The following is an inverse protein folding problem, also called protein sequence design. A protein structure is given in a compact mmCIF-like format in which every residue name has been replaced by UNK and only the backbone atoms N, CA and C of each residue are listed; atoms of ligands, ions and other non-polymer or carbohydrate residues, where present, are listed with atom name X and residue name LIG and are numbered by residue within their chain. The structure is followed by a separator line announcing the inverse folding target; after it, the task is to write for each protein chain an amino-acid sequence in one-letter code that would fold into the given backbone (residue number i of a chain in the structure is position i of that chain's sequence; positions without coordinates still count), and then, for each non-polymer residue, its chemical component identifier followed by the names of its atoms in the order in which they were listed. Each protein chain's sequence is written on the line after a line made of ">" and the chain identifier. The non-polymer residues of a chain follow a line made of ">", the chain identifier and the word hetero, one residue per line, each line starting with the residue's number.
data_IF_644505260772
#
_entry.id   IF_644505260772
#
_cell.length_a   1.000
_cell.length_b   1.000
_cell.length_c   1.000
_cell.angle_alpha   90.00
_cell.angle_beta   90.00
_cell.angle_gamma   90.00
#
_symmetry.space_group_name_H-M   'P 1'
#
loop_
_entity.id
_entity.type
_entity.pdbx_description
1 polymer ?
#
# COMPACT_ATOMS: atom_id res chain seq x y z
N UNK A 1 10.58 -30.33 12.79
CA UNK A 1 11.21 -29.19 12.89
C UNK A 1 10.41 -28.81 14.52
N UNK A 2 10.93 -27.97 15.57
CA UNK A 2 10.47 -27.27 16.33
C UNK A 2 9.84 -26.54 16.45
N UNK A 3 8.64 -26.04 17.05
CA UNK A 3 7.46 -25.29 16.76
C UNK A 3 8.21 -24.44 18.15
N UNK A 4 8.24 -23.11 18.17
CA UNK A 4 8.57 -22.27 19.38
C UNK A 4 7.44 -20.82 18.97
N UNK A 5 6.58 -20.86 18.85
CA UNK A 5 5.52 -19.68 18.27
C UNK A 5 4.95 -19.88 19.37
N UNK A 6 4.40 -18.01 19.31
CA UNK A 6 3.62 -17.66 20.48
C UNK A 6 2.42 -17.26 19.86
N UNK A 7 0.98 -17.06 20.59
CA UNK A 7 0.11 -16.56 20.16
C UNK A 7 -0.35 -15.79 20.93
N UNK A 8 -1.26 -14.85 20.65
CA UNK A 8 -1.73 -13.78 22.04
C UNK A 8 -3.31 -13.66 21.38
N UNK A 9 -4.48 -13.88 22.39
CA UNK A 9 -5.64 -13.57 22.32
C UNK A 9 -5.79 -12.85 23.92
N UNK A 10 -7.53 -12.27 23.13
CA UNK A 10 -8.13 -11.63 24.63
C UNK A 10 -8.84 -12.92 25.47
N UNK A 11 -8.42 -12.06 26.94
CA UNK A 11 -8.70 -13.46 27.95
C UNK A 11 -10.33 -13.23 27.91
N UNK A 12 -10.78 -14.08 28.07
CA UNK A 12 -12.08 -13.54 28.46
C UNK A 12 -12.99 -13.23 29.36
N UNK A 13 -11.88 -13.63 30.78
CA UNK A 13 -12.75 -13.48 31.93
C UNK A 13 -12.09 -11.69 32.41
N UNK A 14 -11.17 -11.14 31.78
CA UNK A 14 -10.81 -9.73 32.53
C UNK A 14 -10.57 -8.79 31.52
N UNK A 15 -10.52 -9.04 29.79
CA UNK A 15 -10.36 -8.55 28.58
C UNK A 15 -8.89 -8.05 28.47
N UNK A 16 -8.06 -8.85 29.25
CA UNK A 16 -6.50 -8.82 29.23
C UNK A 16 -5.36 -9.03 28.59
N UNK A 17 -4.28 -8.88 27.65
CA UNK A 17 -3.16 -9.97 27.07
C UNK A 17 -3.21 -11.03 27.73
N UNK A 18 -3.81 -12.02 27.24
CA UNK A 18 -3.02 -13.89 27.42
C UNK A 18 -2.13 -14.26 26.04
N UNK A 19 -1.35 -14.41 26.42
CA UNK A 19 -0.56 -15.08 25.38
C UNK A 19 -0.02 -16.34 25.89
N UNK A 20 0.16 -16.99 25.24
CA UNK A 20 0.67 -19.06 25.46
C UNK A 20 1.67 -19.84 24.05
N UNK A 21 2.15 -20.74 24.52
CA UNK A 21 3.21 -21.21 23.57
C UNK A 21 2.23 -21.96 22.82
N UNK A 22 2.62 -21.66 21.12
CA UNK A 22 1.26 -22.50 20.50
C UNK A 22 1.91 -24.45 20.46
N UNK A 23 2.88 -24.38 20.85
CA UNK A 23 3.43 -26.51 20.99
C UNK A 23 2.62 -26.60 22.40
N UNK A 24 2.59 -25.61 23.19
CA UNK A 24 1.27 -26.08 24.57
C UNK A 24 0.08 -26.33 24.14
N UNK A 25 -0.35 -26.23 22.96
CA UNK A 25 -1.87 -26.85 22.53
C UNK A 25 -2.19 -27.38 21.32
N UNK A 26 -1.11 -26.77 20.79
CA UNK A 26 -1.05 -27.78 19.33
C UNK A 26 0.12 -28.47 18.72
N UNK A 27 -0.63 -29.03 17.81
CA UNK A 27 1.15 -29.77 17.23
C UNK A 27 1.91 -29.71 15.87
N UNK A 28 0.84 -28.82 15.24
CA UNK A 28 1.11 -28.63 13.81
C UNK A 28 1.78 -27.36 13.54
N UNK A 29 1.79 -27.10 12.73
CA UNK A 29 2.36 -24.99 11.80
C UNK A 29 1.56 -24.62 11.22
N UNK A 30 -0.18 -24.40 11.74
CA UNK A 30 -1.13 -23.71 11.24
C UNK A 30 -0.96 -22.39 11.56
N UNK A 31 -1.17 -21.58 10.43
CA UNK A 31 -1.75 -20.03 10.85
C UNK A 31 -2.53 -19.75 9.96
N UNK A 32 -3.46 -18.75 10.15
CA UNK A 32 -5.28 -18.05 9.62
C UNK A 32 -4.35 -17.12 8.85
N UNK A 33 -4.97 -16.80 7.78
CA UNK A 33 -5.18 -15.41 7.00
C UNK A 33 -4.01 -14.61 6.27
N UNK A 34 -3.43 -14.58 6.56
CA UNK A 34 -1.98 -13.50 5.98
C UNK A 34 -0.82 -14.28 7.42
N UNK A 35 0.64 -14.12 6.70
CA UNK A 35 1.33 -13.95 7.38
C UNK A 35 2.65 -13.26 6.15
N UNK A 36 3.69 -12.23 7.34
CA UNK A 36 4.57 -11.48 7.17
C UNK A 36 6.20 -12.29 7.45
N UNK A 37 7.23 -13.02 6.73
CA UNK A 37 7.59 -14.05 7.32
C UNK A 37 9.26 -13.43 7.01
N UNK A 38 9.65 -13.50 7.83
CA UNK A 38 11.91 -13.95 7.56
C UNK A 38 11.76 -15.19 7.87
N UNK A 39 12.59 -15.51 6.75
CA UNK A 39 12.56 -16.94 6.64
C UNK A 39 15.04 -16.71 6.58
N UNK A 40 15.50 -17.76 7.50
CA UNK A 40 16.80 -18.27 6.97
C UNK A 40 17.18 -19.69 7.65
N UNK A 41 18.53 -19.62 7.19
CA UNK A 41 19.04 -20.99 7.93
C UNK A 41 18.71 -20.90 8.88
N UNK A 42 19.10 -19.74 9.89
CA UNK A 42 19.26 -20.25 11.54
C UNK A 42 20.79 -20.29 12.16
N UNK A 43 21.72 -20.05 10.86
CA UNK A 43 23.28 -19.93 11.55
C UNK A 43 23.74 -18.67 12.01
N UNK A 44 24.58 -19.17 13.35
CA UNK A 44 25.65 -17.97 13.61
C UNK A 44 26.08 -17.26 12.06
N UNK A 45 26.31 -15.66 12.28
CA UNK A 45 27.13 -15.03 11.16
C UNK A 45 26.95 -13.38 11.75
N UNK A 46 27.31 -12.73 10.31
CA UNK A 46 27.44 -11.33 10.65
C UNK A 46 26.10 -10.71 10.14
N UNK A 47 25.64 -9.78 11.42
CA UNK A 47 24.18 -9.30 11.42
C UNK A 47 24.33 -7.59 11.97
N UNK A 48 22.89 -7.00 11.32
CA UNK A 48 23.17 -5.35 11.79
C UNK A 48 22.74 -5.34 12.76
N UNK A 49 23.71 -4.85 13.96
CA UNK A 49 23.17 -4.56 15.18
C UNK A 49 22.46 -3.25 15.00
N UNK A 50 21.08 -3.03 15.40
CA UNK A 50 20.44 -1.41 16.00
C UNK A 50 20.63 -1.19 17.19
N UNK A 51 21.13 0.00 18.00
CA UNK A 51 20.77 -0.21 19.47
C UNK A 51 20.40 1.74 18.74
N UNK A 52 19.43 1.50 19.56
CA UNK A 52 18.67 3.21 19.56
C UNK A 52 17.66 3.05 20.98
N UNK A 53 17.65 4.76 21.65
CA UNK A 53 17.42 5.04 22.97
C UNK A 53 16.50 6.34 22.62
N UNK A 54 15.62 6.74 23.45
CA UNK A 54 14.69 8.20 23.32
C UNK A 54 14.26 8.24 22.07
N UNK A 55 12.99 7.86 21.76
CA UNK A 55 12.25 8.72 20.21
C UNK A 55 12.29 9.95 20.54
N UNK A 56 13.10 10.70 19.07
CA UNK A 56 12.73 12.09 18.99
C UNK A 56 11.63 12.77 18.12
N UNK A 57 11.22 11.62 17.42
CA UNK A 57 10.62 11.65 15.99
C UNK A 57 8.90 11.20 16.42
N UNK A 58 8.35 11.04 15.11
CA UNK A 58 7.28 10.58 15.33
C UNK A 58 6.44 9.12 15.12
N UNK A 59 8.20 9.00 14.07
CA UNK A 59 8.26 7.54 13.47
C UNK A 59 8.30 6.34 14.17
N UNK A 60 8.01 4.78 14.46
CA UNK A 60 8.10 4.05 15.01
C UNK A 60 9.59 3.88 14.80
N UNK A 61 10.49 2.93 15.77
CA UNK A 61 11.79 2.12 15.03
C UNK A 61 11.40 1.41 13.75
N UNK A 62 10.71 1.03 13.41
CA UNK A 62 10.44 0.05 12.23
C UNK A 62 9.90 0.81 11.05
N UNK A 63 9.07 1.86 11.24
CA UNK A 63 8.91 2.57 10.55
C UNK A 63 10.41 3.56 10.10
N UNK A 64 10.74 4.07 10.91
CA UNK A 64 12.06 4.97 11.02
C UNK A 64 13.09 3.98 9.62
N UNK A 65 13.11 2.86 10.81
CA UNK A 65 14.23 1.96 9.32
C UNK A 65 13.55 2.18 8.18
N UNK A 66 12.52 1.28 7.94
CA UNK A 66 12.08 1.36 6.39
C UNK A 66 11.85 2.65 5.52
N UNK A 67 11.72 3.87 5.88
CA UNK A 67 11.76 4.89 5.61
C UNK A 67 12.90 5.63 5.26
N UNK A 68 14.39 5.24 5.97
CA UNK A 68 15.44 5.28 5.68
C UNK A 68 16.17 4.71 4.45
N UNK A 69 15.67 3.41 4.65
CA UNK A 69 16.02 2.36 3.49
C UNK A 69 15.61 3.04 2.14
N UNK A 70 13.99 3.40 2.24
CA UNK A 70 13.24 3.86 0.92
C UNK A 70 14.03 4.72 0.21
N UNK A 71 14.56 5.81 1.43
CA UNK A 71 15.39 7.12 0.70
C UNK A 71 16.24 6.78 0.18
N UNK A 72 17.48 6.32 1.02
CA UNK A 72 18.99 5.85 0.71
C UNK A 72 18.48 4.81 -0.93
N UNK A 73 17.72 4.28 -1.08
CA UNK A 73 17.54 2.80 -2.43
C UNK A 73 16.50 3.33 -3.17
N UNK A 74 16.11 4.90 -3.67
CA UNK A 74 14.40 5.17 -4.00
C UNK A 74 14.56 4.22 -5.40
N UNK A 75 15.52 3.55 -6.19
CA UNK A 75 15.25 2.85 -7.80
C UNK A 75 15.15 1.51 -7.17
N UNK A 76 14.74 0.97 -5.77
CA UNK A 76 15.09 -0.94 -5.19
C UNK A 76 14.66 -0.66 -4.43
N UNK A 77 13.72 -2.05 -4.18
CA UNK A 77 13.17 -2.28 -3.30
C UNK A 77 13.87 -3.20 -2.21
N UNK A 78 14.20 -2.95 -0.83
CA UNK A 78 15.19 -3.82 0.06
C UNK A 78 13.38 -4.33 1.34
N UNK A 79 14.06 -5.43 1.31
CA UNK A 79 13.24 -6.13 2.28
C UNK A 79 14.33 -6.54 3.13
N UNK A 80 14.18 -6.43 4.75
CA UNK A 80 14.33 -6.81 5.72
C UNK A 80 13.78 -7.50 6.68
N UNK A 81 14.33 -7.77 8.03
CA UNK A 81 13.74 -8.63 8.99
C UNK A 81 14.75 -9.14 9.98
N UNK A 82 14.59 -9.79 10.90
CA UNK A 82 14.89 -9.82 12.20
C UNK A 82 14.00 -9.95 13.48
N UNK A 83 15.05 -9.73 14.15
CA UNK A 83 14.23 -9.82 15.62
C UNK A 83 14.66 -7.98 16.54
N UNK A 84 14.03 -7.76 17.28
CA UNK A 84 14.49 -6.65 18.25
C UNK A 84 14.15 -6.89 19.72
N UNK A 85 14.35 -6.61 21.13
CA UNK A 85 13.82 -6.62 22.23
C UNK A 85 13.46 -4.88 22.04
N UNK A 86 12.77 -4.67 22.99
CA UNK A 86 12.43 -3.13 23.36
C UNK A 86 12.66 -3.74 24.78
N UNK A 87 13.77 -3.42 25.53
CA UNK A 87 14.58 -3.62 26.17
C UNK A 87 13.79 -2.47 27.66
N UNK A 88 13.24 -1.61 27.60
CA UNK A 88 13.04 -0.40 28.38
C UNK A 88 11.65 -0.11 27.69
N UNK A 89 10.69 0.49 28.59
CA UNK A 89 9.61 1.65 28.29
C UNK A 89 8.16 0.68 28.06
N UNK A 90 7.39 1.33 27.22
CA UNK A 90 5.86 1.02 27.20
C UNK A 90 5.62 0.29 25.35
N UNK A 91 4.96 -0.05 25.11
CA UNK A 91 4.33 -0.56 23.84
C UNK A 91 2.94 -0.40 23.19
N UNK A 92 1.91 0.38 22.32
CA UNK A 92 0.90 0.52 22.02
C UNK A 92 0.52 -0.90 21.10
N UNK A 93 -0.01 -2.13 21.03
CA UNK A 93 -0.14 -3.07 20.65
C UNK A 93 -1.73 -3.33 20.16
N UNK A 94 -2.15 -4.12 19.21
CA UNK A 94 -3.45 -4.53 19.24
C UNK A 94 -3.57 -6.60 19.23
N UNK A 95 -4.78 -6.75 19.95
CA UNK A 95 -4.96 -8.06 19.37
C UNK A 95 -6.37 -8.25 18.73
N UNK A 96 -6.73 -9.22 17.68
CA UNK A 96 -7.90 -9.24 17.36
C UNK A 96 -8.72 -9.55 18.38
N UNK A 97 -10.32 -9.53 18.46
CA UNK A 97 -11.04 -10.37 19.22
C UNK A 97 -11.67 -12.18 18.65
N UNK A 98 -11.50 -12.43 19.48
CA UNK A 98 -11.65 -14.42 18.88
C UNK A 98 -12.75 -14.48 17.86
N UNK A 99 -13.57 -13.62 17.82
CA UNK A 99 -14.61 -13.47 16.97
C UNK A 99 -14.40 -13.20 15.68
N UNK A 100 -14.56 -13.31 14.44
CA UNK A 100 -14.72 -12.50 13.59
C UNK A 100 -15.68 -11.54 13.34
N UNK A 101 -15.46 -10.53 12.75
CA UNK A 101 -17.31 -9.22 12.76
C UNK A 101 -18.17 -10.00 12.26
N UNK A 102 -19.13 -10.12 12.77
CA UNK A 102 -20.30 -10.41 11.70
C UNK A 102 -21.01 -9.33 10.93
N UNK A 103 -20.47 -8.71 10.51
CA UNK A 103 -20.78 -7.41 9.70
C UNK A 103 -19.54 -7.23 8.61
N UNK A 104 -19.57 -6.53 7.48
CA UNK A 104 -17.93 -6.26 6.80
C UNK A 104 -17.34 -4.85 7.37
N UNK A 105 -15.76 -4.77 8.07
CA UNK A 105 -15.72 -3.66 7.99
C UNK A 105 -14.68 -2.51 6.84
N UNK A 106 -15.55 -1.88 6.80
CA UNK A 106 -15.23 -1.18 5.54
C UNK A 106 -14.04 -0.29 5.53
N UNK A 107 -13.65 0.27 6.61
CA UNK A 107 -12.88 1.40 7.16
C UNK A 107 -11.62 1.41 7.84
N UNK A 108 -10.78 1.61 7.68
CA UNK A 108 -9.98 1.67 8.61
C UNK A 108 -10.01 2.15 10.04
N UNK A 109 -11.28 3.06 10.59
CA UNK A 109 -11.72 3.47 11.67
C UNK A 109 -12.80 1.88 12.25
N UNK A 110 -13.61 1.00 10.90
CA UNK A 110 -14.34 0.32 11.52
C UNK A 110 -13.57 -1.02 12.30
N UNK A 111 -11.91 -0.95 11.34
CA UNK A 111 -11.15 -2.13 11.36
C UNK A 111 -10.48 -1.79 13.16
N UNK A 112 -10.24 -0.20 13.23
CA UNK A 112 -9.62 0.11 14.48
C UNK A 112 -10.34 -0.16 15.60
N UNK A 113 -11.87 0.01 15.23
CA UNK A 113 -12.98 0.26 16.49
C UNK A 113 -13.06 -1.34 16.93
N UNK A 114 -13.33 -2.26 15.95
CA UNK A 114 -13.09 -3.97 16.15
C UNK A 114 -11.85 -4.53 16.98
N UNK A 115 -10.45 -4.12 16.73
CA UNK A 115 -9.10 -4.30 17.53
C UNK A 115 -9.71 -3.93 18.49
N UNK A 116 -8.60 -4.71 19.91
CA UNK A 116 -8.50 -4.35 20.98
C UNK A 116 -7.00 -3.92 21.62
N UNK A 117 -7.24 -2.47 21.57
CA UNK A 117 -5.68 -2.12 21.67
C UNK A 117 -5.37 -2.00 23.01
N UNK A 118 -3.91 -2.57 23.53
CA UNK A 118 -3.25 -2.43 25.00
C UNK A 118 -1.83 -1.53 24.66
N UNK A 119 -1.54 -0.91 26.43
CA UNK A 119 -0.30 -0.83 26.03
C UNK A 119 0.41 -1.72 27.20
N UNK A 120 1.14 -2.20 26.63
CA UNK A 120 2.13 -3.45 27.24
C UNK A 120 3.98 -2.73 27.44
N UNK A 121 4.35 -3.88 28.49
CA UNK A 121 5.72 -3.14 29.39
C UNK A 121 6.82 -3.79 28.78
N UNK A 122 7.87 -3.19 28.59
CA UNK A 122 8.87 -4.08 28.09
C UNK A 122 9.17 -4.85 29.35
N UNK A 123 10.38 -6.25 29.07
CA UNK A 123 10.68 -6.21 28.30
C UNK A 123 10.05 -6.93 27.48
N UNK A 124 9.94 -6.23 25.61
CA UNK A 124 9.57 -7.32 24.76
C UNK A 124 10.06 -7.44 23.54
N UNK A 125 10.37 -8.81 22.56
CA UNK A 125 10.31 -9.74 21.62
C UNK A 125 9.62 -9.42 20.90
N UNK A 126 10.30 -8.33 19.98
CA UNK A 126 9.36 -8.02 18.19
C UNK A 126 10.48 -8.73 17.27
N UNK A 127 9.35 -9.22 16.03
CA UNK A 127 10.02 -10.01 15.04
C UNK A 127 8.91 -9.17 13.62
N UNK A 128 9.73 -7.79 13.45
CA UNK A 128 9.51 -7.28 12.11
C UNK A 128 10.12 -7.85 10.96
N UNK A 129 8.85 -7.47 10.33
CA UNK A 129 9.14 -7.99 8.59
C UNK A 129 9.16 -6.68 7.64
N UNK A 130 9.67 -6.04 7.26
CA UNK A 130 9.06 -4.63 6.08
C UNK A 130 10.43 -5.05 5.29
N UNK A 131 9.79 -3.96 3.87
CA UNK A 131 10.12 -3.42 2.86
C UNK A 131 10.15 -2.88 2.69
N UNK A 132 11.10 -1.65 1.84
CA UNK A 132 11.51 -0.11 2.28
C UNK A 132 10.07 0.62 0.68
N UNK A 133 9.84 -0.26 0.06
CA UNK A 133 8.72 0.15 -1.20
C UNK A 133 8.46 -1.01 -1.66
N UNK A 134 6.73 -0.90 -2.15
CA UNK A 134 6.10 -2.10 -2.45
C UNK A 134 6.35 -2.00 -4.29
N UNK A 135 7.39 -3.29 -4.62
CA UNK A 135 7.52 -3.59 -6.33
C UNK A 135 6.36 -3.71 -6.92
N UNK A 136 4.38 -3.51 -6.22
CA UNK A 136 3.79 -3.69 -7.55
C UNK A 136 3.36 -5.24 -7.13
N UNK A 137 3.52 -5.71 -5.50
CA UNK A 137 2.57 -7.29 -5.21
C UNK A 137 2.08 -7.41 -4.13
N UNK A 138 1.41 -6.17 -3.83
CA UNK A 138 0.41 -5.69 -2.76
C UNK A 138 1.45 -6.03 -1.66
N UNK A 139 2.34 -5.51 -1.01
CA UNK A 139 2.46 -6.35 0.12
C UNK A 139 2.33 -5.09 0.94
N UNK A 140 2.33 -6.24 2.48
CA UNK A 140 2.58 -5.05 3.83
C UNK A 140 3.60 -4.36 4.11
N UNK A 141 3.96 -3.36 3.64
CA UNK A 141 5.11 -2.83 3.73
C UNK A 141 5.81 -2.14 5.39
N UNK A 142 4.93 -2.83 6.72
CA UNK A 142 5.66 -3.18 7.65
C UNK A 142 4.74 -4.11 8.12
N UNK A 143 5.18 -4.87 9.13
CA UNK A 143 4.41 -5.98 10.03
C UNK A 143 5.44 -6.43 10.96
N UNK A 144 4.93 -6.20 12.48
CA UNK A 144 5.43 -6.40 13.53
C UNK A 144 4.35 -6.94 14.55
N UNK A 145 4.74 -8.62 14.59
CA UNK A 145 3.92 -9.40 16.02
C UNK A 145 5.65 -8.83 17.35
N UNK A 146 4.84 -8.90 18.37
CA UNK A 146 5.89 -9.42 19.44
C UNK A 146 5.13 -10.56 20.83
N UNK A 147 5.80 -10.41 21.16
CA UNK A 147 6.10 -11.60 22.48
C UNK A 147 6.66 -11.08 23.56
N UNK A 148 6.17 -12.01 25.04
CA UNK A 148 7.13 -11.48 26.25
C UNK A 148 6.92 -13.07 26.95
N UNK A 149 8.26 -13.34 28.07
CA UNK A 149 7.95 -14.15 28.91
C UNK A 149 7.08 -13.49 30.28
N UNK A 150 6.67 -12.36 30.27
CA UNK A 150 5.19 -12.17 31.43
C UNK A 150 4.01 -12.03 30.75
N UNK A 151 3.49 -12.68 29.63
CA UNK A 151 2.28 -12.80 29.25
C UNK A 151 1.54 -11.71 28.09
N UNK A 152 2.50 -10.90 27.99
CA UNK A 152 2.02 -9.79 27.17
C UNK A 152 2.44 -9.91 25.73
N UNK A 153 1.84 -9.97 24.74
CA UNK A 153 2.31 -10.16 22.97
C UNK A 153 0.79 -9.55 22.54
N UNK A 154 0.94 -9.32 20.84
CA UNK A 154 0.09 -9.13 19.50
C UNK A 154 1.09 -8.02 18.62
N UNK A 155 0.31 -7.69 17.97
CA UNK A 155 0.72 -6.28 16.86
C UNK A 155 1.41 -5.21 17.38
N UNK A 156 1.75 -4.84 17.04
CA UNK A 156 3.06 -3.65 17.57
C UNK A 156 2.56 -2.11 16.32
N UNK A 157 2.34 -0.96 16.94
CA UNK A 157 2.28 -0.10 16.70
C UNK A 157 3.84 0.72 16.76
N UNK A 158 3.68 0.96 18.27
CA UNK A 158 5.17 2.47 18.31
C UNK A 158 4.98 2.09 19.83
N UNK A 159 5.76 2.71 20.43
CA UNK A 159 6.27 3.29 21.80
C UNK A 159 5.77 4.19 22.68
N UNK A 160 5.20 3.84 23.17
CA UNK A 160 4.48 4.89 24.29
C UNK A 160 5.44 5.61 25.41
N UNK A 161 6.16 5.11 25.70
CA UNK A 161 7.19 6.13 26.78
C UNK A 161 8.63 6.49 25.68
N UNK A 162 8.51 7.33 24.63
CA UNK A 162 9.34 8.48 23.88
C UNK A 162 10.53 8.56 24.38
N UNK A 163 10.64 8.87 25.96
CA UNK A 163 11.75 9.40 26.53
C UNK A 163 12.59 8.44 27.09
N UNK A 164 12.46 7.41 27.27
CA UNK A 164 13.04 6.49 28.36
C UNK A 164 12.99 5.12 27.45
N UNK A 165 12.41 5.01 25.91
CA UNK A 165 12.51 3.29 25.30
C UNK A 165 13.63 3.20 24.95
N UNK A 166 14.19 1.90 25.16
CA UNK A 166 15.57 1.27 24.61
C UNK A 166 15.30 -0.12 23.80
N UNK A 167 15.78 0.45 22.45
CA UNK A 167 15.57 -0.99 21.52
C UNK A 167 17.24 -1.21 20.92
N UNK A 168 17.31 -2.79 21.19
CA UNK A 168 18.41 -3.88 20.57
C UNK A 168 17.88 -4.58 19.33
N UNK A 169 18.15 -4.44 18.37
CA UNK A 169 18.02 -5.26 17.04
C UNK A 169 19.13 -5.58 16.31
N UNK A 170 18.45 -6.81 15.66
CA UNK A 170 19.73 -8.09 14.97
C UNK A 170 18.77 -8.30 13.62
N UNK A 171 19.18 -7.34 12.36
CA UNK A 171 18.79 -7.88 11.33
C UNK A 171 19.34 -7.79 10.01
N UNK A 172 18.71 -8.29 8.95
CA UNK A 172 19.59 -8.93 7.95
C UNK A 172 18.74 -8.36 6.57
N UNK A 173 19.27 -7.74 5.55
CA UNK A 173 18.31 -7.80 4.33
C UNK A 173 17.98 -9.24 3.83
N UNK A 174 16.87 -9.53 3.07
CA UNK A 174 16.44 -10.45 2.77
C UNK A 174 17.22 -10.48 0.84
N UNK A 175 17.56 -11.51 0.37
CA UNK A 175 17.85 -11.80 -0.50
C UNK A 175 16.67 -11.92 -1.75
N UNK A 176 15.35 -12.73 -1.45
CA UNK A 176 14.51 -13.23 -2.09
C UNK A 176 13.32 -12.88 -1.45
N UNK A 177 11.95 -12.72 -2.31
CA UNK A 177 10.82 -12.13 -1.53
C UNK A 177 9.91 -13.11 -2.59
N UNK A 178 9.13 -14.07 -1.51
CA UNK A 178 7.84 -14.71 -2.25
C UNK A 178 6.83 -14.49 -1.62
N UNK A 179 5.56 -14.30 -2.52
CA UNK A 179 4.62 -13.59 -2.92
C UNK A 179 4.02 -14.84 -3.30
N UNK A 180 3.08 -15.32 -1.70
CA UNK A 180 2.16 -16.58 -1.93
C UNK A 180 0.76 -16.09 -1.86
N UNK A 181 -0.12 -16.67 -2.23
CA UNK A 181 -1.69 -16.52 -2.27
C UNK A 181 -2.45 -14.90 -2.31
N UNK A 182 -1.75 -14.40 -2.94
CA UNK A 182 -1.52 -13.25 -3.56
C UNK A 182 -3.40 -12.80 -3.66
N UNK A 183 -3.87 -12.21 -3.13
CA UNK A 183 -5.53 -11.69 -3.05
C UNK A 183 -5.85 -10.99 -4.47
N UNK A 184 -6.50 -11.49 -5.25
CA UNK A 184 -7.35 -10.89 -6.68
C UNK A 184 -8.07 -9.55 -6.43
N UNK A 185 -8.55 -9.83 -5.10
CA UNK A 185 -9.99 -8.00 -4.72
C UNK A 185 -8.41 -7.67 -3.69
N UNK A 186 -8.06 -6.62 -4.12
CA UNK A 186 -7.04 -5.63 -3.03
C UNK A 186 -8.03 -4.24 -2.91
N UNK A 187 -7.61 -3.64 -1.24
CA UNK A 187 -8.37 -2.51 -1.01
C UNK A 187 -7.35 -0.92 -0.86
N UNK A 188 -6.35 -0.98 -0.91
CA UNK A 188 -5.23 -0.14 -1.36
C UNK A 188 -5.63 0.73 -2.54
N UNK A 189 -6.25 1.97 -2.18
CA UNK A 189 -6.85 2.79 -2.69
C UNK A 189 -7.88 3.45 -3.40
N UNK A 190 -8.71 2.52 -2.80
CA UNK A 190 -10.38 2.46 -2.23
C UNK A 190 -10.92 3.87 -1.90
N UNK A 191 -11.57 4.52 -2.75
CA UNK A 191 -12.66 6.06 -2.68
C UNK A 191 -13.59 5.76 -1.52
N UNK A 192 -13.76 5.58 -0.74
CA UNK A 192 -15.05 5.93 0.29
C UNK A 192 -15.63 6.97 0.47
N UNK A 193 -17.13 6.63 0.14
CA UNK A 193 -18.04 7.56 0.68
C UNK A 193 -18.09 7.63 1.97
N UNK A 194 -18.47 9.29 2.71
CA UNK A 194 -18.67 8.90 3.96
C UNK A 194 -20.28 9.04 4.29
N UNK A 195 -20.62 8.08 5.10
CA UNK A 195 -22.04 8.00 5.57
C UNK A 195 -22.21 8.61 6.90
N UNK A 196 -23.56 9.45 6.75
CA UNK A 196 -23.46 9.84 8.22
C UNK A 196 -23.75 9.35 9.40
N UNK A 197 -23.81 10.13 10.41
CA UNK A 197 -23.78 9.10 12.04
C UNK A 197 -25.41 8.30 12.06
N UNK A 198 -25.21 7.56 12.32
CA UNK A 198 -26.63 6.56 12.55
C UNK A 198 -27.55 6.98 13.52
N UNK A 199 -27.31 7.67 13.93
CA UNK A 199 -28.23 8.51 15.38
C UNK A 199 -29.10 9.77 14.68
N UNK A 200 -28.32 9.99 13.19
CA UNK A 200 -29.58 10.28 12.60
C UNK A 200 -30.69 9.38 11.63
N UNK A 201 -30.59 8.02 11.29
CA UNK A 201 -31.22 7.50 10.47
C UNK A 201 -31.83 6.82 11.26
N UNK A 202 -32.17 6.37 12.72
CA UNK A 202 -33.00 5.87 14.19
C UNK A 202 -34.73 6.63 13.69
N UNK A 203 -35.41 5.94 13.65
CA UNK A 203 -37.02 5.57 13.61
C UNK A 203 -37.62 6.19 14.70
N UNK A 204 -36.95 7.11 15.24
CA UNK A 204 -37.59 7.91 17.05
C UNK A 204 -38.20 9.30 16.82
N UNK A 205 -39.66 9.19 16.62
CA UNK A 205 -40.92 10.42 16.60
C UNK A 205 -39.84 11.69 16.65
N UNK A 206 -39.87 12.27 15.23
CA UNK A 206 -39.28 13.62 15.34
C UNK A 206 -40.36 14.56 15.25
N UNK A 207 -39.82 15.58 15.65
CA UNK A 207 -40.58 16.95 15.83
C UNK A 207 -39.97 17.51 14.30
N UNK A 208 -40.89 18.78 13.86
CA UNK A 208 -40.60 19.27 12.68
C UNK A 208 -39.48 19.71 12.53
N UNK A 209 -39.25 20.19 13.30
CA UNK A 209 -37.97 21.04 13.50
C UNK A 209 -36.30 19.65 13.04
N UNK A 210 -36.74 18.82 14.30
CA UNK A 210 -35.53 17.32 14.33
C UNK A 210 -35.33 16.86 12.60
N UNK A 211 -36.80 16.72 11.74
CA UNK A 211 -36.78 16.45 10.63
C UNK A 211 -36.56 17.25 9.26
N UNK A 212 -36.11 18.48 9.57
CA UNK A 212 -35.96 19.37 8.80
C UNK A 212 -33.89 19.37 8.67
N UNK A 213 -33.44 19.41 10.43
CA UNK A 213 -31.98 19.05 10.40
C UNK A 213 -31.83 17.56 10.19
N UNK A 214 -32.41 16.47 10.08
CA UNK A 214 -32.08 15.49 9.86
C UNK A 214 -31.60 15.37 8.10
N UNK A 215 -32.92 16.22 7.48
CA UNK A 215 -33.02 16.73 5.82
C UNK A 215 -31.62 17.13 5.18
N UNK A 216 -31.02 18.22 6.07
CA UNK A 216 -30.18 19.29 5.72
C UNK A 216 -28.53 18.47 6.24
N UNK A 217 -28.78 17.15 7.20
CA UNK A 217 -27.46 16.51 6.87
C UNK A 217 -27.10 15.67 5.61
N UNK A 218 -28.66 14.85 5.83
CA UNK A 218 -28.48 13.99 4.10
C UNK A 218 -28.41 14.43 3.10
N UNK A 219 -28.42 16.25 2.90
CA UNK A 219 -28.44 16.60 1.67
C UNK A 219 -26.62 17.10 1.44
N UNK A 220 -26.01 17.21 2.57
CA UNK A 220 -24.85 17.56 3.33
C UNK A 220 -23.78 16.41 2.62
N UNK A 221 -24.37 15.43 2.90
CA UNK A 221 -23.48 14.32 2.40
C UNK A 221 -23.73 13.79 1.27
N UNK A 222 -24.81 14.08 0.33
CA UNK A 222 -25.28 13.49 -0.85
C UNK A 222 -24.54 14.42 -1.63
N UNK A 223 -24.37 15.79 -1.28
CA UNK A 223 -23.54 17.27 -1.68
C UNK A 223 -21.76 16.19 -1.54
N UNK A 224 -21.33 16.20 -0.67
CA UNK A 224 -20.03 15.27 -0.50
C UNK A 224 -19.63 14.14 -1.76
N UNK A 225 -20.98 13.53 -1.63
CA UNK A 225 -20.38 11.97 -2.23
C UNK A 225 -20.29 12.90 -3.55
N UNK A 226 -21.46 13.71 -4.49
CA UNK A 226 -21.15 14.01 -5.76
C UNK A 226 -20.04 14.69 -6.08
N UNK A 227 -19.44 15.62 -4.78
CA UNK A 227 -18.32 16.16 -4.96
C UNK A 227 -17.26 15.65 -5.73
N UNK A 228 -16.91 14.18 -4.75
CA UNK A 228 -15.85 13.41 -4.44
C UNK A 228 -16.06 12.24 -5.64
N UNK A 229 -17.45 12.25 -6.21
CA UNK A 229 -17.66 11.54 -7.75
C UNK A 229 -16.89 12.52 -8.88
N UNK A 230 -17.52 13.48 -8.87
CA UNK A 230 -16.86 13.99 -10.06
C UNK A 230 -15.68 14.12 -9.65
N UNK A 231 -14.60 14.81 -9.02
CA UNK A 231 -13.17 14.44 -8.48
C UNK A 231 -12.76 13.39 -9.72
N UNK A 232 -13.39 12.08 -9.36
CA UNK A 232 -13.04 10.89 -9.61
C UNK A 232 -13.11 10.46 -11.18
N UNK A 233 -14.50 11.10 -11.50
CA UNK A 233 -14.70 10.85 -13.11
C UNK A 233 -13.89 11.98 -13.86
N UNK A 234 -13.41 13.18 -13.30
CA UNK A 234 -12.53 14.40 -14.05
C UNK A 234 -11.27 14.04 -14.18
N UNK A 235 -11.07 12.93 -13.08
CA UNK A 235 -9.29 12.48 -12.87
C UNK A 235 -8.86 12.18 -14.22
N UNK A 236 -7.56 12.72 -14.90
CA UNK A 236 -7.14 12.04 -15.83
C UNK A 236 -5.82 11.10 -15.03
N UNK A 237 -5.72 9.95 -15.26
CA UNK A 237 -4.82 8.83 -15.05
C UNK A 237 -3.99 8.57 -15.32
N UNK A 238 -3.35 9.52 -16.62
CA UNK A 238 -2.26 9.58 -16.92
C UNK A 238 -1.24 10.96 -16.37
N UNK A 239 -2.32 11.99 -16.36
CA UNK A 239 -1.60 13.27 -15.93
C UNK A 239 -0.93 12.95 -14.37
N UNK A 240 -1.06 12.19 -13.66
CA UNK A 240 -0.11 11.70 -13.01
C UNK A 240 1.00 10.96 -13.11
N UNK A 241 1.20 9.98 -14.50
CA UNK A 241 2.76 9.07 -14.81
C UNK A 241 3.53 10.49 -15.69
N UNK A 242 2.76 11.24 -16.29
CA UNK A 242 3.58 12.41 -16.78
C UNK A 242 4.52 13.41 -15.81
N UNK A 243 4.63 13.57 -14.64
CA UNK A 243 5.01 14.00 -13.72
C UNK A 243 6.29 13.20 -13.04
N UNK A 244 6.14 11.84 -13.63
CA UNK A 244 7.41 11.19 -13.52
C UNK A 244 8.71 10.88 -14.84
N UNK A 245 8.88 11.28 -15.76
CA UNK A 245 8.96 11.75 -16.67
C UNK A 245 9.22 10.86 -18.35
N UNK A 246 9.74 10.82 -19.15
CA UNK A 246 9.76 10.27 -20.33
C UNK A 246 9.44 8.80 -20.39
N UNK A 247 9.76 8.16 -19.57
CA UNK A 247 9.59 6.77 -18.99
C UNK A 247 8.46 6.14 -18.91
N UNK A 248 7.46 6.63 -18.98
CA UNK A 248 6.58 5.43 -18.60
C UNK A 248 5.94 4.78 -20.58
N UNK A 249 5.98 3.65 -20.13
CA UNK A 249 5.66 2.56 -21.03
C UNK A 249 4.51 2.53 -21.39
N UNK A 250 3.63 1.78 -21.82
CA UNK A 250 2.75 1.34 -22.40
C UNK A 250 1.57 0.32 -21.24
N UNK A 251 2.76 -0.04 -20.62
CA UNK A 251 2.03 -0.90 -19.28
C UNK A 251 1.80 -0.10 -18.01
N UNK A 252 2.05 1.11 -17.58
CA UNK A 252 1.87 2.18 -16.69
C UNK A 252 0.86 2.46 -16.68
N UNK A 253 0.29 2.90 -18.36
CA UNK A 253 -1.24 3.33 -19.04
C UNK A 253 -2.32 2.47 -18.67
N UNK A 254 -1.47 0.90 -19.05
CA UNK A 254 -2.49 0.37 -18.82
C UNK A 254 -3.22 0.25 -17.24
N UNK A 255 -2.07 -0.27 -16.40
CA UNK A 255 -2.18 0.01 -15.03
C UNK A 255 -2.85 0.81 -14.42
N UNK A 256 -2.77 2.42 -15.13
CA UNK A 256 -3.26 3.33 -14.52
C UNK A 256 -4.76 3.48 -14.60
N UNK A 257 -5.16 2.93 -15.69
CA UNK A 257 -6.25 2.59 -16.64
C UNK A 257 -7.67 2.14 -15.68
N UNK A 258 -6.90 0.59 -15.47
CA UNK A 258 -7.56 -0.65 -14.87
C UNK A 258 -7.66 0.08 -13.28
N UNK A 259 -6.86 0.70 -12.47
CA UNK A 259 -6.75 1.06 -11.03
C UNK A 259 -8.18 2.46 -11.33
N UNK A 260 -8.34 3.09 -12.40
CA UNK A 260 -9.35 4.35 -12.78
C UNK A 260 -11.12 3.18 -12.91
N UNK A 261 -11.06 2.26 -13.39
CA UNK A 261 -11.93 1.42 -13.46
C UNK A 261 -12.61 0.65 -12.27
N UNK A 262 -11.10 0.35 -11.33
CA UNK A 262 -11.49 -0.50 -10.26
C UNK A 262 -12.08 0.31 -9.17
N UNK A 263 -12.04 1.82 -9.75
CA UNK A 263 -12.22 2.80 -8.13
C UNK A 263 -13.67 3.20 -8.74
N UNK A 264 -14.37 3.58 -10.11
CA UNK A 264 -15.31 3.61 -10.81
C UNK A 264 -16.17 2.88 -10.28
N UNK A 265 -16.24 1.24 -10.49
CA UNK A 265 -16.76 0.03 -9.93
C UNK A 265 -16.98 -0.12 -8.31
N UNK A 266 -15.94 0.27 -7.72
CA UNK A 266 -15.86 0.61 -6.06
C UNK A 266 -16.83 1.38 -5.82
N UNK A 267 -16.83 3.00 -6.61
CA UNK A 267 -18.00 3.95 -5.90
C UNK A 267 -19.34 3.33 -6.36
N UNK A 268 -19.75 2.69 -7.43
CA UNK A 268 -20.99 2.10 -7.72
C UNK A 268 -21.54 1.07 -6.78
N UNK A 269 -20.76 0.65 -6.29
CA UNK A 269 -21.07 -0.55 -5.47
C UNK A 269 -21.58 0.29 -3.68
N UNK A 270 -20.77 1.22 -3.39
CA UNK A 270 -21.40 2.13 -2.04
C UNK A 270 -22.32 2.75 -2.66
N UNK A 271 -22.77 3.46 -3.98
CA UNK A 271 -23.67 4.12 -4.09
C UNK A 271 -24.86 2.94 -4.18
N UNK A 272 -25.10 1.99 -4.70
CA UNK A 272 -26.45 1.26 -4.69
C UNK A 272 -26.32 0.24 -3.11
N UNK A 273 -25.88 0.52 -1.90
CA UNK A 273 -25.92 0.02 -1.07
C UNK A 273 -27.44 0.53 -0.89
N UNK A 274 -27.26 -0.59 0.65
CA UNK A 274 -28.84 -0.31 1.11
C UNK A 274 -28.75 1.06 1.91
N UNK A 275 -27.90 1.40 2.54
CA UNK A 275 -27.62 2.96 3.23
C UNK A 275 -27.81 4.02 2.52
N UNK A 276 -27.44 3.78 1.26
CA UNK A 276 -26.98 4.78 0.26
C UNK A 276 -28.84 5.12 -0.31
N UNK A 277 -29.58 3.93 -0.39
CA UNK A 277 -30.78 4.09 -1.31
C UNK A 277 -31.81 4.12 -0.11
N UNK A 278 -31.93 4.61 1.39
CA UNK A 278 -32.54 4.59 2.27
C UNK A 278 -31.97 6.00 2.18
N UNK A 279 -30.76 6.96 2.45
CA UNK A 279 -30.72 8.09 2.41
C UNK A 279 -31.26 8.83 0.74
N UNK A 280 -31.43 8.14 0.14
CA UNK A 280 -31.84 8.22 -1.16
C UNK A 280 -33.83 8.66 -1.08
N UNK A 281 -34.15 7.65 -0.70
CA UNK A 281 -35.39 7.62 -0.35
C UNK A 281 -35.92 8.81 0.75
N UNK A 282 -34.50 8.64 1.71
CA UNK A 282 -35.87 9.86 2.78
C UNK A 282 -35.72 11.53 2.27
N UNK A 283 -34.44 11.64 1.01
CA UNK A 283 -34.42 12.50 0.17
C UNK A 283 -35.59 12.96 -0.82
N UNK A 284 -35.91 12.07 -1.18
CA UNK A 284 -37.44 11.94 -1.71
C UNK A 284 -38.17 12.07 -1.54
N UNK A 285 -38.56 11.09 -0.56
CA UNK A 285 -39.69 11.74 0.19
C UNK A 285 -40.04 13.37 1.16
N UNK A 286 -38.68 14.22 1.28
CA UNK A 286 -38.46 15.10 1.56
C UNK A 286 -38.39 16.08 0.27
N UNK A 287 -38.72 16.09 -1.09
CA UNK A 287 -39.05 17.07 -2.08
C UNK A 287 -37.15 17.39 -2.43
N UNK A 288 -36.13 16.87 -1.77
CA UNK A 288 -35.28 17.51 -2.19
C UNK A 288 -34.66 17.58 -3.60
N UNK A 289 -34.30 19.12 -4.11
CA UNK A 289 -33.59 18.76 -5.21
C UNK A 289 -31.99 18.16 -5.38
N UNK A 290 -31.97 17.54 -4.70
CA UNK A 290 -30.68 16.80 -4.75
C UNK A 290 -30.26 15.19 -4.98
N UNK A 291 -31.77 14.83 -4.89
CA UNK A 291 -32.18 13.73 -5.46
C UNK A 291 -31.60 13.30 -6.62
N UNK A 292 -32.40 14.15 -7.41
CA UNK A 292 -32.12 14.27 -9.36
C UNK A 292 -30.69 13.95 -9.48
N UNK A 293 -30.01 14.61 -8.81
CA UNK A 293 -28.88 15.22 -9.07
C UNK A 293 -27.36 14.18 -9.00
N UNK A 294 -28.17 13.38 -7.69
CA UNK A 294 -27.63 12.05 -7.31
C UNK A 294 -27.64 11.21 -8.48
N UNK A 295 -29.17 10.59 -8.57
CA UNK A 295 -29.25 9.63 -9.76
C UNK A 295 -28.77 9.94 -11.04
N UNK A 296 -28.43 11.19 -11.46
CA UNK A 296 -27.63 11.28 -12.74
C UNK A 296 -26.18 11.10 -12.62
N UNK A 297 -25.51 11.43 -11.46
CA UNK A 297 -23.95 11.08 -11.44
C UNK A 297 -23.96 9.51 -11.08
N UNK A 298 -24.85 8.64 -10.89
CA UNK A 298 -24.54 7.41 -10.24
C UNK A 298 -25.01 6.64 -12.09
N UNK A 299 -25.61 7.79 -13.15
CA UNK A 299 -25.70 7.11 -14.60
C UNK A 299 -24.23 7.71 -15.11
N UNK A 300 -23.60 8.77 -15.10
CA UNK A 300 -22.19 9.39 -14.79
C UNK A 300 -21.34 8.50 -15.08
N UNK A 301 -21.15 7.49 -13.62
CA UNK A 301 -20.42 6.58 -12.88
C UNK A 301 -20.69 5.35 -14.04
N UNK A 302 -22.26 4.73 -14.04
CA UNK A 302 -21.84 3.63 -14.95
C UNK A 302 -21.58 3.51 -16.30
N UNK A 303 -22.01 5.03 -17.08
CA UNK A 303 -20.98 4.96 -18.40
C UNK A 303 -19.72 4.98 -18.39
N UNK A 304 -19.42 5.91 -17.72
CA UNK A 304 -17.95 5.94 -17.76
C UNK A 304 -17.01 4.73 -17.50
N UNK A 305 -17.85 3.89 -16.77
CA UNK A 305 -17.31 2.33 -16.37
C UNK A 305 -17.72 1.86 -17.65
N UNK A 306 -18.38 1.68 -18.28
CA UNK A 306 -18.85 1.24 -19.52
C UNK A 306 -17.73 1.37 -20.82
N UNK A 307 -17.63 2.52 -20.68
CA UNK A 307 -16.60 2.97 -21.94
C UNK A 307 -15.42 3.08 -22.16
N UNK A 308 -15.15 2.98 -20.61
CA UNK A 308 -13.75 2.59 -20.11
C UNK A 308 -13.53 1.08 -20.10
N UNK A 309 -14.07 0.08 -19.72
CA UNK A 309 -14.12 -0.88 -19.54
C UNK A 309 -14.35 -1.45 -21.04
N UNK A 310 -15.13 -0.88 -22.09
CA UNK A 310 -14.75 -1.22 -23.42
C UNK A 310 -13.20 -1.11 -24.34
N UNK A 311 -13.14 0.12 -23.77
CA UNK A 311 -11.44 0.93 -24.24
C UNK A 311 -10.28 -0.08 -24.12
N UNK A 312 -10.36 -0.67 -22.69
CA UNK A 312 -9.26 -1.70 -22.19
C UNK A 312 -9.29 -2.93 -23.10
N UNK A 313 -10.89 -3.46 -23.18
CA UNK A 313 -10.87 -4.24 -24.48
C UNK A 313 -10.02 -4.43 -25.34
N UNK A 314 -10.00 -3.30 -25.93
CA UNK A 314 -9.70 -2.76 -27.55
C UNK A 314 -7.99 -3.04 -27.24
N UNK A 315 -7.57 -2.02 -26.15
CA UNK A 315 -6.11 -2.36 -25.91
C UNK A 315 -5.38 -3.60 -25.37
N UNK A 316 -6.24 -4.08 -24.84
CA UNK A 316 -5.59 -5.81 -24.54
C UNK A 316 -5.71 -6.63 -26.20
N UNK A 317 -6.37 -6.43 -26.93
CA UNK A 317 -6.23 -6.48 -28.32
C UNK A 317 -4.88 -6.63 -28.53
N UNK A 318 -4.36 -5.27 -29.11
CA UNK A 318 -2.69 -4.60 -29.44
C UNK A 318 -2.23 -4.76 -28.47
N UNK A 319 -1.93 -5.62 -27.43
CA UNK A 319 -1.36 -5.84 -26.35
C UNK A 319 0.14 -6.51 -26.86
N UNK A 320 -0.38 -7.55 -27.49
CA UNK A 320 0.42 -8.98 -27.81
C UNK A 320 1.33 -8.04 -29.01
N UNK A 321 1.05 -7.75 -29.92
CA UNK A 321 1.57 -7.77 -31.24
C UNK A 321 2.24 -6.14 -30.69
N UNK A 322 2.29 -4.51 -30.14
CA UNK A 322 3.44 -4.11 -29.19
C UNK A 322 3.91 -4.72 -28.95
N UNK A 323 4.00 -6.11 -27.82
CA UNK A 323 5.45 -6.53 -27.19
C UNK A 323 6.18 -6.94 -28.42
N UNK A 324 5.53 -7.79 -29.25
CA UNK A 324 6.13 -8.50 -30.04
C UNK A 324 7.37 -7.45 -31.08
N UNK A 325 6.41 -6.00 -31.41
CA UNK A 325 7.33 -5.51 -32.22
C UNK A 325 8.03 -4.67 -31.33
N UNK A 326 7.99 -4.04 -30.06
CA UNK A 326 9.00 -3.55 -28.88
C UNK A 326 10.55 -4.60 -28.83
N UNK A 327 10.00 -6.10 -28.57
CA UNK A 327 11.16 -6.92 -28.10
C UNK A 327 12.14 -6.59 -29.82
N UNK A 328 11.74 -6.84 -30.40
CA UNK A 328 12.44 -6.66 -32.31
C UNK A 328 13.34 -5.41 -31.96
N UNK A 329 12.46 -4.32 -31.86
CA UNK A 329 13.10 -2.77 -31.56
C UNK A 329 14.37 -3.04 -30.67
N UNK A 330 14.07 -3.51 -29.23
CA UNK A 330 14.98 -3.18 -28.46
C UNK A 330 15.97 -4.46 -28.76
N UNK A 331 15.78 -5.23 -29.05
CA UNK A 331 17.08 -6.57 -29.75
C UNK A 331 17.80 -5.46 -31.02
N UNK A 332 17.03 -4.85 -31.94
CA UNK A 332 17.80 -4.36 -33.18
C UNK A 332 18.93 -3.40 -32.43
N UNK A 333 18.14 -2.37 -31.62
CA UNK A 333 18.99 -1.18 -30.98
C UNK A 333 20.22 -1.96 -29.83
N UNK A 334 19.66 -2.87 -29.48
CA UNK A 334 20.81 -3.09 -28.51
C UNK A 334 22.17 -3.64 -29.43
N UNK A 335 21.82 -4.58 -30.87
CA UNK A 335 23.18 -4.50 -31.80
C UNK A 335 23.55 -3.63 -32.60
N UNK A 336 22.66 -2.36 -32.76
CA UNK A 336 23.56 -1.41 -33.45
C UNK A 336 24.41 -0.24 -32.15
N UNK A 337 23.93 -0.38 -30.52
CA UNK A 337 24.60 0.44 -30.09
C UNK A 337 26.03 -0.62 -29.88
N UNK A 338 26.22 -1.91 -29.42
CA UNK A 338 27.10 -3.26 -29.77
C UNK A 338 28.26 -2.86 -31.16
N UNK A 339 27.45 -2.19 -32.34
CA UNK A 339 27.77 -1.98 -33.68
C UNK A 339 28.57 -0.84 -32.76
N UNK A 340 28.48 0.41 -32.69
CA UNK A 340 28.73 1.84 -32.59
C UNK A 340 29.86 2.18 -31.51
N UNK A 341 29.54 0.66 -30.65
CA UNK A 341 30.62 1.28 -29.56
C UNK A 341 32.12 0.11 -30.24
N UNK A 342 31.80 -0.92 -31.11
CA UNK A 342 32.82 -1.63 -31.30
C UNK A 342 33.55 -0.91 -32.63
N UNK A 343 32.61 -0.08 -33.19
CA UNK A 343 33.37 1.12 -34.71
C UNK A 343 33.79 1.94 -33.66
N UNK A 344 33.56 2.52 -32.54
CA UNK A 344 34.13 3.69 -31.63
C UNK A 344 35.32 3.13 -30.99
N UNK A 345 35.27 2.18 -30.69
CA UNK A 345 36.54 0.99 -29.94
C UNK A 345 37.79 1.30 -31.14
N UNK A 346 37.27 0.11 -32.82
CA UNK A 346 38.24 0.35 -33.60
C UNK A 346 38.91 1.72 -33.65
N UNK A 347 38.17 2.50 -34.34
CA UNK A 347 38.82 4.07 -34.68
C UNK A 347 39.32 4.44 -33.69
N UNK A 348 39.17 4.34 -32.25
CA UNK A 348 39.81 5.03 -30.88
C UNK A 348 41.40 4.19 -30.73
N UNK A 349 41.51 2.98 -31.03
CA UNK A 349 42.40 2.18 -30.54
C UNK A 349 43.69 2.26 -32.25
N UNK A 350 43.34 3.71 -32.93
CA UNK A 350 44.20 3.78 -33.91
C UNK A 350 45.16 5.37 -33.85
N UNK A 351 44.36 5.72 -32.57
CA UNK A 351 44.90 6.99 -31.59
C UNK A 351 45.34 6.63 -30.87
N UNK A 352 46.78 6.77 -30.37
CA UNK A 352 47.52 6.40 -29.25
C UNK A 352 47.50 7.70 -28.08
N UNK A 353 46.69 7.96 -27.50
CA UNK A 353 47.04 9.09 -26.18
C UNK A 353 46.68 8.46 -25.00
N UNK A 354 47.75 8.54 -23.95
CA UNK A 354 47.42 8.45 -22.73
C UNK A 354 46.37 8.27 -21.90
N UNK A 355 46.26 7.76 -20.28
CA UNK A 355 45.18 7.77 -19.16
C UNK A 355 44.99 8.94 -18.98
N UNK A 356 45.22 10.05 -19.07
CA UNK A 356 44.75 11.17 -18.05
C UNK A 356 43.72 11.74 -19.31
N UNK A 357 43.38 11.54 -20.05
CA UNK A 357 42.36 12.53 -20.75
C UNK A 357 41.25 11.31 -20.73
N UNK A 358 41.04 10.16 -20.24
CA UNK A 358 39.52 9.23 -20.50
C UNK A 358 38.52 9.46 -19.74
N UNK A 359 38.87 10.68 -18.45
CA UNK A 359 38.10 10.70 -17.31
C UNK A 359 36.80 11.78 -17.49
N UNK A 360 37.18 12.46 -17.94
CA UNK A 360 36.91 13.72 -18.33
C UNK A 360 35.85 13.55 -19.53
N UNK A 361 35.84 13.02 -20.62
CA UNK A 361 35.14 12.71 -21.78
C UNK A 361 34.39 12.00 -21.60
N UNK A 362 34.30 11.05 -20.66
CA UNK A 362 32.54 10.20 -20.91
C UNK A 362 31.69 10.15 -19.87
N UNK A 363 32.11 11.68 -19.47
CA UNK A 363 30.85 12.33 -18.65
C UNK A 363 29.78 12.96 -19.86
N UNK A 364 30.56 13.65 -20.78
CA UNK A 364 29.78 15.23 -21.09
C UNK A 364 29.19 14.04 -22.61
N UNK A 365 29.71 13.01 -23.27
CA UNK A 365 28.82 12.90 -24.49
C UNK A 365 27.51 11.20 -23.97
N UNK A 366 27.63 10.98 -22.57
CA UNK A 366 26.46 10.06 -22.22
C UNK A 366 25.40 10.97 -22.09
N UNK A 367 25.29 11.93 -21.49
CA UNK A 367 24.26 13.53 -21.50
C UNK A 367 23.84 14.34 -23.04
N UNK A 368 25.07 14.03 -23.65
CA UNK A 368 24.86 14.82 -24.78
C UNK A 368 24.12 13.74 -26.27
N UNK A 369 23.99 12.44 -25.79
CA UNK A 369 23.68 11.62 -27.12
C UNK A 369 22.07 11.41 -26.48
N UNK A 370 21.80 11.18 -25.35
CA UNK A 370 20.21 11.38 -25.24
C UNK A 370 19.44 12.19 -25.57
N UNK A 371 19.84 13.99 -25.65
CA UNK A 371 19.35 14.75 -25.93
C UNK A 371 18.88 15.21 -26.94
N UNK A 372 20.27 14.92 -28.44
CA UNK A 372 19.68 14.67 -29.31
C UNK A 372 19.09 13.39 -30.26
N UNK A 373 19.09 12.44 -29.78
CA UNK A 373 18.11 11.27 -30.37
C UNK A 373 16.92 11.91 -30.10
N UNK A 374 16.38 12.38 -29.45
CA UNK A 374 15.07 12.82 -28.99
C UNK A 374 14.52 13.72 -29.89
N UNK A 375 15.23 14.79 -30.31
CA UNK A 375 15.47 16.06 -31.32
C UNK A 375 14.97 15.50 -33.11
N UNK A 376 15.73 13.85 -33.07
CA UNK A 376 15.34 13.34 -34.15
C UNK A 376 14.05 13.01 -34.70
N UNK A 377 13.45 12.65 -33.91
CA UNK A 377 12.21 11.60 -33.67
C UNK A 377 10.56 13.02 -33.68
N UNK A 378 11.40 13.88 -33.35
CA UNK A 378 10.08 14.89 -33.48
C UNK A 378 9.82 15.92 -34.51
N UNK A 379 10.81 15.37 -35.78
CA UNK A 379 11.11 16.27 -36.83
C UNK A 379 10.58 14.83 -38.27
N UNK A 380 10.47 14.19 -38.26
CA UNK A 380 9.63 13.28 -39.31
C UNK A 380 8.49 13.23 -38.87
#
# INVERSE_FOLDING_TARGET
>A
AVNGSYYSTINPADGACLQEKYSEKYSDCDFGLLANLYACEGKPGKVIEVRANRRTGQSSLVTSMRKTLEKQYSDKSVGMGGTFVIQKGKAKIHIMPPEFSACPLLTDEDVNKWLKHFEVRAPLICQPVLVSRDPGLDLRVEHTHCFSHHGEGGHYYIDTTPDSVEYLGYFLPAEFLYRIDRPEDTHVGSIVLPVPPIKVLSKTTASAVSTAAVIHVLESTVIGWIKQVKVVLKHDPLAELQKHGPGAGVYQEETAWEKHIQNLHSLNAQLDSEKAREILTNLEQANSTYAPSFQNVCKDIDKSYQELKSALKICATFRGTYLDVKAKADEINGKKVEENIHHILVQKFNLSLTRAGFRTCYKGVFLMMNYSLLRFWFKQ
#
